data_IF_341849209149
#
_entry.id   IF_341849209149
#
_cell.length_a   1.000
_cell.length_b   1.000
_cell.length_c   1.000
_cell.angle_alpha   90.00
_cell.angle_beta   90.00
_cell.angle_gamma   90.00
#
_symmetry.space_group_name_H-M   'P 1'
#
loop_
_entity.id
_entity.type
_entity.pdbx_description
1 polymer ?
#
# COMPACT_ATOMS: atom_id res chain seq x y z
N UNK A 1 19.13 -7.39 1.94
CA UNK A 1 18.33 -6.34 3.28
C UNK A 1 16.56 -6.85 2.54
N UNK A 2 15.90 -7.25 3.90
CA UNK A 2 14.48 -6.80 3.97
C UNK A 2 14.23 -5.70 3.27
N UNK A 3 13.00 -5.26 2.65
CA UNK A 3 12.59 -4.03 2.06
C UNK A 3 11.32 -3.33 3.03
N UNK A 4 11.51 -2.72 3.98
CA UNK A 4 9.97 -1.91 4.57
C UNK A 4 9.28 -1.55 3.78
N UNK A 5 8.30 -1.44 4.36
CA UNK A 5 6.89 -0.57 3.93
C UNK A 5 5.63 -0.25 4.58
N UNK A 6 5.64 1.09 3.86
CA UNK A 6 3.89 1.59 4.17
C UNK A 6 3.45 1.51 3.97
N UNK A 7 2.33 1.18 3.19
CA UNK A 7 1.19 1.03 2.11
C UNK A 7 0.19 1.71 2.12
N UNK A 8 0.06 2.49 3.62
CA UNK A 8 -1.34 3.76 3.96
C UNK A 8 -0.91 5.02 4.35
N UNK A 9 -0.44 5.83 3.56
CA UNK A 9 -0.63 7.35 3.92
C UNK A 9 -1.56 7.75 2.96
N UNK A 10 -2.38 8.48 4.34
CA UNK A 10 -3.40 9.12 3.78
C UNK A 10 -3.47 10.89 2.85
N UNK A 11 -3.30 10.85 1.88
CA UNK A 11 -3.71 11.72 1.07
C UNK A 11 -4.37 13.00 1.80
N UNK A 12 -4.19 13.78 2.57
CA UNK A 12 -4.94 14.97 3.01
C UNK A 12 -5.11 16.51 1.83
N UNK A 13 -5.81 16.92 2.24
CA UNK A 13 -5.65 18.25 1.11
C UNK A 13 -4.57 19.44 1.35
N UNK A 14 -3.52 18.78 1.78
CA UNK A 14 -2.12 19.81 1.87
C UNK A 14 -1.22 18.98 1.51
N UNK A 15 -0.50 19.50 0.05
CA UNK A 15 0.42 18.94 -0.23
C UNK A 15 1.78 19.04 0.52
N UNK A 16 2.03 19.80 1.00
CA UNK A 16 3.13 20.00 2.03
C UNK A 16 3.12 18.93 3.25
N UNK A 17 1.85 19.00 3.56
CA UNK A 17 1.81 17.77 4.77
C UNK A 17 2.60 16.40 4.18
N UNK A 18 1.97 16.38 2.81
CA UNK A 18 2.22 15.33 2.63
C UNK A 18 3.47 14.50 1.97
N UNK A 19 3.99 15.97 1.20
CA UNK A 19 5.36 16.02 1.13
C UNK A 19 6.53 15.62 2.65
N UNK A 20 5.97 16.25 3.61
CA UNK A 20 6.67 16.20 5.08
C UNK A 20 6.84 14.69 5.68
N UNK A 21 5.53 13.83 5.64
CA UNK A 21 5.46 12.50 5.70
C UNK A 21 5.99 11.84 4.96
N UNK A 22 6.27 11.93 3.46
CA UNK A 22 7.24 10.60 2.75
C UNK A 22 8.92 11.21 3.17
N UNK A 23 9.18 12.40 3.27
CA UNK A 23 10.48 12.59 3.82
C UNK A 23 10.80 12.10 5.07
N UNK A 24 9.53 12.07 6.18
CA UNK A 24 9.72 11.57 7.38
C UNK A 24 9.65 9.81 7.39
N UNK A 25 9.22 9.50 6.04
CA UNK A 25 9.09 7.99 5.93
C UNK A 25 10.47 7.72 5.53
N UNK A 26 11.10 8.21 4.86
CA UNK A 26 12.40 7.79 4.03
C UNK A 26 13.24 8.15 4.89
N UNK A 27 13.43 9.07 6.42
CA UNK A 27 14.29 9.12 7.16
C UNK A 27 14.07 8.17 8.10
N UNK A 28 12.59 7.72 8.51
CA UNK A 28 12.64 6.27 9.33
C UNK A 28 13.47 4.76 8.64
N UNK A 29 13.55 5.01 7.33
CA UNK A 29 14.07 4.20 6.44
C UNK A 29 13.01 2.70 6.06
N UNK A 30 11.87 3.40 5.85
CA UNK A 30 10.50 3.33 4.75
C UNK A 30 11.57 3.24 3.14
N UNK A 31 11.37 1.98 2.20
CA UNK A 31 12.02 2.40 0.87
C UNK A 31 10.54 2.25 0.11
N UNK A 32 9.89 1.88 0.61
CA UNK A 32 8.57 1.81 -0.46
C UNK A 32 7.09 2.22 0.38
N UNK A 33 6.80 3.33 -0.13
CA UNK A 33 5.44 4.52 0.71
C UNK A 33 4.26 4.39 -0.84
N UNK A 34 2.93 4.02 -0.29
CA UNK A 34 2.19 3.73 -0.66
C UNK A 34 0.74 5.13 -0.39
N UNK A 35 0.69 6.32 -1.19
CA UNK A 35 -0.40 7.51 -0.86
C UNK A 35 -2.10 6.43 -0.94
N UNK A 36 -2.48 6.94 -0.27
CA UNK A 36 -3.83 6.28 -0.22
C UNK A 36 -5.17 7.47 -0.53
N UNK A 37 -5.88 6.71 -1.13
CA UNK A 37 -7.37 7.66 -1.60
C UNK A 37 -8.36 7.02 -1.25
N UNK A 38 -9.33 7.55 -0.37
CA UNK A 38 -9.81 7.17 0.44
C UNK A 38 -11.60 7.40 -0.28
N UNK A 39 -12.02 6.29 -1.12
CA UNK A 39 -13.66 6.43 -1.40
C UNK A 39 -15.16 6.33 -0.81
N UNK A 40 -15.28 6.90 -0.12
CA UNK A 40 -17.04 6.46 0.50
C UNK A 40 -18.22 7.22 -0.41
N UNK A 41 -18.72 5.96 -0.78
CA UNK A 41 -19.72 6.34 -1.98
C UNK A 41 -21.00 6.37 -1.14
N UNK A 42 -21.32 7.13 0.13
CA UNK A 42 -22.17 7.94 0.94
C UNK A 42 -23.01 8.79 0.16
N UNK A 43 -22.65 9.08 -1.13
CA UNK A 43 -23.40 10.33 -2.02
C UNK A 43 -22.93 9.68 -3.72
N UNK A 44 -24.70 9.48 -4.04
CA UNK A 44 -24.78 8.79 -5.32
C UNK A 44 -24.06 8.90 -6.64
N UNK A 45 -23.09 9.98 -6.27
CA UNK A 45 -22.19 11.16 -7.44
C UNK A 45 -20.47 10.87 -6.87
N UNK A 46 -20.22 10.16 -6.27
CA UNK A 46 -18.48 9.99 -6.37
C UNK A 46 -18.28 9.34 -7.23
N UNK A 47 -17.12 9.38 -8.18
CA UNK A 47 -16.58 8.65 -9.46
C UNK A 47 -15.10 8.93 -8.82
N UNK A 48 -14.56 7.33 -8.62
CA UNK A 48 -13.06 7.19 -8.14
C UNK A 48 -12.19 8.66 -9.04
N UNK A 49 -11.96 9.43 -8.38
CA UNK A 49 -10.60 10.29 -9.29
C UNK A 49 -9.61 9.34 -9.77
N UNK A 50 -8.81 9.81 -10.65
CA UNK A 50 -7.49 9.71 -11.52
C UNK A 50 -6.47 9.46 -9.96
N UNK A 51 -5.29 8.72 -9.96
CA UNK A 51 -4.52 9.00 -8.65
C UNK A 51 -3.41 10.10 -8.93
N UNK A 52 -3.04 10.92 -7.91
CA UNK A 52 -1.97 11.92 -8.00
C UNK A 52 -0.99 11.67 -8.69
N UNK A 53 -0.64 12.07 -9.60
CA UNK A 53 1.31 12.22 -9.81
C UNK A 53 1.92 12.32 -9.89
N UNK A 54 3.05 11.18 -8.97
CA UNK A 54 4.08 11.41 -8.39
C UNK A 54 5.24 12.70 -8.79
N UNK A 55 5.08 12.96 -10.19
CA UNK A 55 5.74 13.65 -10.74
C UNK A 55 5.27 15.14 -10.40
N UNK A 56 4.42 15.38 -9.88
CA UNK A 56 3.46 16.45 -9.63
C UNK A 56 4.12 16.79 -7.96
N UNK A 57 3.80 15.90 -6.89
CA UNK A 57 4.18 15.76 -5.58
C UNK A 57 5.84 15.78 -5.76
N UNK A 58 6.81 15.45 -6.55
CA UNK A 58 8.32 15.88 -6.17
C UNK A 58 8.61 15.75 -7.63
N UNK A 59 9.70 16.96 -7.37
CA UNK A 59 10.51 17.22 -8.53
C UNK A 59 12.00 16.19 -8.23
N UNK A 60 12.09 15.85 -6.97
CA UNK A 60 13.13 14.94 -6.54
C UNK A 60 12.61 14.01 -5.28
N UNK A 61 12.83 12.83 -5.78
CA UNK A 61 12.25 11.78 -4.38
C UNK A 61 13.23 11.75 -3.52
N UNK A 62 13.25 11.56 -2.44
CA UNK A 62 14.04 11.67 -0.99
C UNK A 62 15.00 10.16 -1.01
N UNK A 63 15.89 10.36 -0.64
CA UNK A 63 16.92 8.70 -0.27
C UNK A 63 16.45 8.41 0.98
N UNK A 64 16.51 7.68 0.71
CA UNK A 64 16.29 6.27 2.52
C UNK A 64 17.12 6.41 2.75
N UNK A 65 16.98 6.75 4.10
CA UNK A 65 17.89 6.68 5.47
C UNK A 65 19.10 5.40 5.60
N UNK A 66 20.15 4.92 5.02
CA UNK A 66 20.86 3.62 5.09
C UNK A 66 20.70 2.99 4.00
N UNK A 67 20.12 3.35 2.97
CA UNK A 67 20.13 2.85 1.47
C UNK A 67 20.65 4.23 0.15
N UNK A 68 21.17 4.10 -0.60
CA UNK A 68 21.66 5.76 -1.48
C UNK A 68 20.60 5.53 -2.56
N UNK A 69 19.31 5.02 -2.58
CA UNK A 69 18.37 4.59 -3.33
C UNK A 69 17.33 5.83 -2.47
N UNK A 70 16.79 6.28 -3.73
CA UNK A 70 14.91 6.86 -3.81
C UNK A 70 13.82 5.95 -3.17
N UNK A 71 13.03 6.74 -2.23
CA UNK A 71 11.93 5.75 -2.19
C UNK A 71 11.26 5.76 -3.25
N UNK A 72 10.25 4.40 -3.29
CA UNK A 72 9.80 4.45 -4.21
C UNK A 72 8.08 4.62 -3.89
N UNK A 73 7.12 5.89 -4.58
CA UNK A 73 5.82 5.60 -3.83
C UNK A 73 4.76 5.76 -4.90
N UNK A 74 3.80 4.65 -4.27
CA UNK A 74 2.97 4.39 -4.95
C UNK A 74 1.42 4.88 -4.64
N UNK A 75 0.17 4.43 -5.58
CA UNK A 75 -0.65 4.70 -5.71
C UNK A 75 -1.96 3.71 -5.13
N UNK A 76 -2.61 4.02 -3.74
CA UNK A 76 -3.25 3.17 -3.67
C UNK A 76 -4.95 3.52 -3.97
N UNK A 77 -5.98 2.73 -3.65
CA UNK A 77 -7.58 3.25 -3.38
C UNK A 77 -7.80 2.37 -2.58
N UNK A 78 -8.78 2.98 -1.19
CA UNK A 78 -8.98 2.10 -0.45
C UNK A 78 -10.63 2.38 -0.58
N UNK A 79 -11.51 1.59 -0.92
CA UNK A 79 -13.10 1.64 -0.87
C UNK A 79 -13.64 1.17 0.13
N UNK A 80 -14.84 2.18 0.89
CA UNK A 80 -15.28 1.78 1.63
C UNK A 80 -16.60 1.53 1.16
N UNK A 81 -16.93 0.13 1.67
CA UNK A 81 -17.96 -0.96 1.38
C UNK A 81 -18.96 -1.11 2.33
N UNK A 82 -20.19 -0.69 2.10
CA UNK A 82 -21.45 -0.37 3.51
C UNK A 82 -22.60 -1.20 2.10
N UNK A 83 -22.80 -0.99 1.01
CA UNK A 83 -23.37 -1.68 0.17
C UNK A 83 -23.17 -2.33 -0.69
N UNK A 84 -23.52 -3.88 -1.20
CA UNK A 84 -23.49 -4.59 -1.92
C UNK A 84 -23.18 -4.32 -3.28
N UNK A 85 -24.37 -2.82 -3.68
CA UNK A 85 -24.10 -2.07 -4.58
C UNK A 85 -22.69 -1.68 -5.32
N UNK A 86 -21.89 -1.17 -4.12
CA UNK A 86 -20.87 -0.83 -4.04
C UNK A 86 -19.59 -1.62 -4.49
N UNK A 87 -19.85 -2.40 -4.64
CA UNK A 87 -19.20 -3.88 -5.13
C UNK A 87 -19.29 -3.57 -6.68
N UNK A 88 -20.19 -3.91 -7.14
CA UNK A 88 -20.34 -3.82 -8.48
C UNK A 88 -19.51 -2.75 -9.48
N UNK A 89 -18.76 -1.15 -8.50
CA UNK A 89 -17.80 -0.71 -8.87
C UNK A 89 -16.54 -1.30 -9.30
N UNK A 90 -16.19 -2.16 -8.30
CA UNK A 90 -14.93 -2.89 -8.37
C UNK A 90 -14.89 -4.46 -8.97
N UNK A 91 -15.81 -5.02 -9.09
CA UNK A 91 -16.15 -5.82 -10.33
C UNK A 91 -16.50 -5.60 -12.01
N UNK A 92 -16.80 -4.14 -12.04
CA UNK A 92 -17.08 -3.82 -13.68
C UNK A 92 -15.42 -3.69 -14.18
N UNK A 93 -14.70 -3.84 -13.12
CA UNK A 93 -12.97 -3.63 -13.72
C UNK A 93 -12.95 -1.90 -14.45
N UNK A 94 -13.78 -1.06 -13.35
CA UNK A 94 -13.70 0.25 -13.76
C UNK A 94 -11.98 0.63 -14.09
N UNK A 95 -12.44 1.46 -15.55
CA UNK A 95 -10.86 1.54 -16.00
C UNK A 95 -9.65 2.69 -15.22
N UNK A 96 -10.58 3.29 -14.27
CA UNK A 96 -10.14 4.27 -13.16
C UNK A 96 -9.31 2.84 -11.73
N UNK A 97 -10.14 2.10 -11.38
CA UNK A 97 -9.34 1.40 -10.53
C UNK A 97 -8.37 1.01 -10.63
N UNK A 98 -7.99 0.51 -11.88
CA UNK A 98 -6.89 -0.01 -12.47
C UNK A 98 -5.27 0.88 -12.77
N UNK A 99 -6.20 2.27 -12.20
CA UNK A 99 -4.76 3.26 -12.69
C UNK A 99 -3.87 2.99 -11.27
N UNK A 100 -4.51 2.57 -10.27
CA UNK A 100 -4.03 2.35 -8.58
C UNK A 100 -2.86 1.29 -8.70
N UNK A 101 -1.92 1.00 -8.02
CA UNK A 101 -1.09 -0.38 -7.86
C UNK A 101 -1.80 -1.08 -7.00
N UNK A 102 -2.37 -0.35 -6.06
CA UNK A 102 -2.68 -1.20 -4.84
C UNK A 102 -4.52 -0.75 -4.67
N UNK A 103 -5.20 -2.21 -4.63
CA UNK A 103 -6.77 -1.74 -4.93
C UNK A 103 -6.92 -2.91 -3.27
N UNK A 104 -7.52 -1.94 -2.31
CA UNK A 104 -8.03 -2.18 -0.82
C UNK A 104 -9.72 -1.95 -1.13
N UNK A 105 -10.19 -2.75 0.44
CA UNK A 105 -11.75 -2.55 0.18
C UNK A 105 -11.63 -2.55 1.83
N UNK A 106 -12.51 -1.32 2.55
CA UNK A 106 -13.12 -1.60 4.17
C UNK A 106 -14.49 -2.21 4.01
N UNK A 107 -14.82 -3.47 4.63
CA UNK A 107 -16.10 -4.01 4.57
C UNK A 107 -16.76 -3.61 5.80
N UNK A 108 -17.72 -3.14 5.95
CA UNK A 108 -18.59 -2.57 7.05
C UNK A 108 -19.57 -3.46 7.69
N UNK A 109 -19.42 -4.73 6.92
CA UNK A 109 -20.66 -5.97 7.30
C UNK A 109 -19.63 -7.26 7.26
N UNK A 110 -20.63 -8.23 7.96
CA UNK A 110 -19.88 -9.54 8.15
C UNK A 110 -20.25 -9.83 6.16
N UNK A 111 -21.47 -9.89 5.83
CA UNK A 111 -21.73 -10.31 4.59
C UNK A 111 -20.66 -9.60 3.23
N UNK A 112 -20.39 -8.63 3.29
CA UNK A 112 -19.77 -7.93 2.81
C UNK A 112 -17.92 -8.15 3.03
N UNK A 113 -17.52 -8.60 4.01
CA UNK A 113 -16.12 -9.03 4.56
C UNK A 113 -16.34 -10.07 4.12
N UNK A 114 -17.38 -11.15 3.92
CA UNK A 114 -17.18 -12.75 3.19
C UNK A 114 -16.80 -12.43 1.59
N UNK A 115 -17.94 -11.33 1.23
CA UNK A 115 -17.60 -10.85 -0.45
C UNK A 115 -16.36 -10.48 -0.92
N UNK A 116 -15.55 -9.72 -0.18
CA UNK A 116 -14.46 -9.41 -0.14
C UNK A 116 -13.29 -10.13 0.23
N UNK A 117 -13.23 -11.28 0.58
CA UNK A 117 -12.50 -12.32 0.73
C UNK A 117 -12.51 -13.38 -0.41
N UNK A 118 -13.73 -13.60 -0.96
CA UNK A 118 -13.97 -14.64 -1.64
C UNK A 118 -14.27 -14.27 -2.97
N UNK A 119 -14.80 -13.14 -3.74
CA UNK A 119 -15.16 -12.67 -5.11
C UNK A 119 -15.10 -11.63 -5.51
N UNK A 120 -14.29 -10.64 -4.70
CA UNK A 120 -13.65 -9.14 -5.25
C UNK A 120 -12.24 -9.48 -5.17
N UNK A 121 -11.88 -9.19 -6.50
CA UNK A 121 -10.61 -8.46 -7.17
C UNK A 121 -9.73 -7.83 -6.60
N UNK A 122 -9.20 -7.65 -5.19
CA UNK A 122 -8.42 -6.59 -4.34
C UNK A 122 -7.75 -7.27 -3.99
N UNK A 123 -6.67 -6.55 -4.12
CA UNK A 123 -5.37 -6.95 -2.92
C UNK A 123 -5.22 -6.51 -1.64
N UNK A 124 -6.11 -6.02 -0.54
CA UNK A 124 -6.21 -5.57 0.51
C UNK A 124 -7.53 -5.56 1.11
N UNK A 125 -7.55 -6.24 2.56
CA UNK A 125 -8.90 -6.01 3.11
C UNK A 125 -8.66 -5.39 4.43
N UNK A 126 -9.42 -3.77 4.94
CA UNK A 126 -8.78 -3.22 5.47
C UNK A 126 -9.41 -3.59 6.57
N UNK A 127 -8.88 -4.04 8.22
CA UNK A 127 -9.87 -4.34 9.31
C UNK A 127 -10.23 -3.07 10.00
N UNK A 128 -11.47 -2.82 10.49
CA UNK A 128 -11.48 -1.85 11.36
C UNK A 128 -11.36 -1.99 12.47
N UNK A 129 -10.68 -0.94 12.71
CA UNK A 129 -9.24 -0.51 14.51
C UNK A 129 -10.04 0.29 15.03
N UNK A 130 -10.89 1.44 14.48
CA UNK A 130 -11.52 2.31 15.19
C UNK A 130 -12.54 2.55 16.19
N UNK A 131 -13.65 1.04 15.71
CA UNK A 131 -14.39 1.27 16.35
C UNK A 131 -14.99 -0.48 16.86
N UNK A 132 -15.85 -0.79 17.50
CA UNK A 132 -16.01 -1.99 17.55
C UNK A 132 -16.65 -2.87 16.57
N UNK A 133 -16.11 -3.23 16.04
CA UNK A 133 -16.03 -4.72 15.22
C UNK A 133 -17.99 -5.06 15.37
N UNK A 134 -19.07 -4.88 14.52
CA UNK A 134 -20.33 -5.50 14.55
C UNK A 134 -20.18 -6.75 13.83
N UNK A 135 -19.17 -7.39 13.54
CA UNK A 135 -19.12 -8.98 13.31
C UNK A 135 -17.68 -9.48 13.69
N UNK A 136 -18.16 -10.62 14.07
CA UNK A 136 -16.92 -11.69 14.24
C UNK A 136 -16.23 -11.98 12.82
N UNK A 137 -14.68 -12.41 13.21
CA UNK A 137 -14.01 -13.06 11.16
C UNK A 137 -14.63 -14.84 12.29
N UNK A 138 -14.79 -15.53 10.97
CA UNK A 138 -15.55 -16.42 10.56
C UNK A 138 -13.94 -17.22 9.70
N UNK A 139 -13.61 -18.21 10.30
CA UNK A 139 -12.32 -19.36 9.16
C UNK A 139 -12.28 -18.97 7.99
N UNK A 140 -13.66 -19.52 7.04
CA UNK A 140 -13.85 -19.97 5.93
C UNK A 140 -13.37 -19.05 5.22
N UNK A 141 -13.91 -17.38 5.20
CA UNK A 141 -13.35 -16.97 4.14
C UNK A 141 -12.13 -16.42 4.99
N UNK A 142 -11.70 -16.25 5.94
CA UNK A 142 -10.11 -15.95 5.93
C UNK A 142 -9.20 -16.93 5.17
N UNK A 143 -9.55 -18.23 5.27
CA UNK A 143 -8.37 -19.09 4.54
C UNK A 143 -8.69 -19.08 3.39
N UNK A 144 -9.95 -18.63 2.66
CA UNK A 144 -9.72 -18.43 1.46
C UNK A 144 -9.35 -17.20 0.70
N UNK A 145 -9.24 -16.24 1.58
CA UNK A 145 -8.49 -14.78 1.00
C UNK A 145 -6.67 -14.85 1.24
N UNK A 146 -6.50 -16.04 2.04
CA UNK A 146 -4.79 -16.39 2.71
C UNK A 146 -4.63 -16.72 0.87
N UNK A 147 -5.37 -18.24 1.05
CA UNK A 147 -4.79 -18.97 -0.45
C UNK A 147 -5.12 -18.23 -1.68
N UNK A 148 -5.66 -17.60 -2.21
CA UNK A 148 -5.65 -16.15 -3.21
C UNK A 148 -4.95 -15.05 -3.20
N UNK A 149 -4.00 -15.51 -1.96
CA UNK A 149 -3.07 -14.21 -1.67
C UNK A 149 -3.44 -13.06 -1.38
N UNK A 150 -4.29 -12.51 -0.94
CA UNK A 150 -5.05 -11.59 -0.11
C UNK A 150 -4.31 -11.54 1.40
N UNK A 151 -3.76 -9.72 1.48
CA UNK A 151 -3.15 -9.51 2.98
C UNK A 151 -4.51 -8.52 3.58
N UNK A 152 -4.81 -9.21 5.23
CA UNK A 152 -5.21 -8.04 5.65
C UNK A 152 -4.21 -6.52 6.55
N UNK A 153 -5.00 -6.03 6.26
CA UNK A 153 -4.71 -4.65 7.49
C UNK A 153 -5.28 -4.29 8.19
N UNK A 154 -4.52 -3.83 9.01
CA UNK A 154 -4.10 -3.40 10.50
C UNK A 154 -3.28 -1.73 10.64
N UNK A 155 -4.40 -0.99 10.91
CA UNK A 155 -4.01 0.15 10.64
C UNK A 155 -3.61 0.33 12.58
N UNK A 156 -2.60 0.77 12.46
CA UNK A 156 -2.00 1.73 13.65
C UNK A 156 -1.99 2.49 14.70
N UNK A 157 -1.99 4.04 13.40
CA UNK A 157 -2.51 5.01 14.17
C UNK A 157 -3.70 5.07 15.01
N UNK A 158 -4.69 5.16 14.49
CA UNK A 158 -5.70 5.20 15.78
C UNK A 158 -5.17 4.65 17.40
N UNK A 159 -4.36 3.30 17.23
CA UNK A 159 -3.83 2.93 19.06
C UNK A 159 -3.23 4.17 19.19
N UNK A 160 -2.50 5.51 18.86
CA UNK A 160 -1.22 6.28 19.23
C UNK A 160 -2.64 7.45 18.78
N UNK A 161 -3.65 7.78 18.65
CA UNK A 161 -3.98 9.07 18.46
C UNK A 161 -5.35 9.07 19.67
N UNK A 162 -6.02 8.20 20.22
CA UNK A 162 -7.13 8.04 21.31
C UNK A 162 -6.98 6.76 22.25
N UNK A 163 -7.09 6.75 23.30
CA UNK A 163 -6.98 5.98 24.47
C UNK A 163 -8.43 4.91 24.22
N UNK A 164 -9.72 5.28 23.67
CA UNK A 164 -10.65 4.66 23.38
C UNK A 164 -10.35 3.87 21.96
N UNK A 165 -10.08 4.78 21.19
CA UNK A 165 -9.23 3.74 19.70
C UNK A 165 -8.66 2.33 20.00
N UNK A 166 -7.74 3.24 20.67
CA UNK A 166 -6.33 2.03 21.01
C UNK A 166 -7.02 0.78 21.45
N UNK A 167 -8.04 0.58 22.73
CA UNK A 167 -8.69 -0.68 22.80
C UNK A 167 -9.51 -1.15 21.51
N UNK A 168 -10.39 -0.78 21.16
CA UNK A 168 -11.09 -1.04 19.46
C UNK A 168 -9.35 -1.75 18.84
N UNK A 169 -8.82 -1.17 18.55
CA UNK A 169 -7.77 -1.71 17.25
C UNK A 169 -6.90 -2.88 18.12
N UNK A 170 -6.47 -2.65 19.22
CA UNK A 170 -5.70 -4.08 20.11
C UNK A 170 -6.63 -5.62 20.35
N UNK A 171 -8.32 -5.24 20.56
CA UNK A 171 -9.29 -5.85 20.16
C UNK A 171 -9.55 -6.63 19.14
N UNK A 172 -10.16 -5.65 18.39
CA UNK A 172 -10.18 -6.29 16.65
C UNK A 172 -8.81 -7.50 16.04
N UNK A 173 -7.21 -6.61 16.62
CA UNK A 173 -6.65 -6.97 15.69
C UNK A 173 -6.13 -8.68 16.52
N UNK A 174 -6.46 -8.40 17.91
CA UNK A 174 -6.69 -10.27 18.37
C UNK A 174 -7.34 -11.20 18.21
N UNK A 175 -8.67 -10.46 17.66
CA UNK A 175 -9.65 -11.11 17.41
C UNK A 175 -9.46 -11.58 16.18
N UNK A 176 -8.49 -10.87 14.65
CA UNK A 176 -8.23 -11.56 13.74
C UNK A 176 -6.95 -12.63 13.44
N UNK A 177 -5.76 -12.24 15.01
CA UNK A 177 -4.85 -13.38 15.05
C UNK A 177 -5.11 -14.27 15.50
N UNK A 178 -6.33 -14.70 16.15
CA UNK A 178 -7.10 -15.84 16.54
C UNK A 178 -7.54 -16.69 15.33
N UNK A 179 -8.18 -16.27 14.27
CA UNK A 179 -8.89 -16.53 13.38
C UNK A 179 -7.06 -17.18 12.03
N UNK A 180 -6.92 -15.70 11.69
CA UNK A 180 -5.73 -16.18 10.17
C UNK A 180 -4.54 -16.82 11.03
N UNK A 181 -4.02 -16.66 12.35
CA UNK A 181 -2.98 -17.36 13.24
C UNK A 181 -1.68 -16.21 12.31
N UNK A 182 -1.57 -14.88 11.90
CA UNK A 182 -0.62 -14.57 11.78
C UNK A 182 -0.20 -14.25 10.69
N UNK A 183 -1.12 -15.88 9.10
CA UNK A 183 -1.17 -15.34 7.93
C UNK A 183 -1.24 -14.08 7.28
N UNK A 184 -0.39 -13.63 6.36
CA UNK A 184 -0.73 -12.36 5.58
C UNK A 184 -0.96 -11.43 5.92
N UNK A 185 -0.69 -11.03 7.09
CA UNK A 185 -1.38 -9.57 7.61
C UNK A 185 -0.31 -8.26 7.71
N UNK A 186 0.02 -7.55 7.47
CA UNK A 186 0.36 -6.16 7.38
C UNK A 186 0.19 -5.01 8.29
N UNK A 187 0.86 -4.28 8.46
CA UNK A 187 0.51 -3.59 9.44
C UNK A 187 1.22 -2.08 8.93
N UNK A 188 0.38 -0.91 8.50
CA UNK A 188 0.20 0.67 8.28
C UNK A 188 -0.03 1.28 9.01
N UNK A 189 0.44 2.77 8.54
CA UNK A 189 -0.15 4.08 9.44
C UNK A 189 -1.36 4.37 9.52
N UNK A 190 -1.38 4.89 8.60
CA UNK A 190 -3.06 5.49 8.21
C UNK A 190 -2.26 7.06 8.55
N UNK A 191 -1.27 7.42 8.73
CA UNK A 191 -0.44 8.62 9.06
C UNK A 191 -1.14 9.89 8.42
N UNK A 192 -1.69 10.88 8.89
CA UNK A 192 -2.27 12.05 8.07
C UNK A 192 -1.18 12.78 8.56
N UNK A 193 -0.53 13.20 9.89
CA UNK A 193 0.43 13.79 10.36
C UNK A 193 1.98 13.36 10.72
N UNK A 194 3.47 13.98 9.77
CA UNK A 194 4.73 13.18 10.13
C UNK A 194 4.93 12.66 11.37
N UNK A 195 4.02 12.97 12.61
CA UNK A 195 4.57 12.67 14.09
C UNK A 195 3.81 11.48 14.31
N UNK A 196 2.61 10.82 13.45
CA UNK A 196 2.13 9.87 13.32
C UNK A 196 2.68 8.25 13.23
N UNK A 197 3.76 8.50 12.15
CA UNK A 197 4.66 7.40 11.65
C UNK A 197 5.45 6.93 12.35
N UNK A 198 5.58 5.72 12.55
CA UNK A 198 7.10 5.47 13.53
C UNK A 198 7.77 4.38 12.63
N UNK A 199 9.04 4.38 13.29
CA UNK A 199 10.33 3.42 12.38
C UNK A 199 9.33 1.87 12.36
N UNK A 200 10.13 1.35 11.20
CA UNK A 200 9.45 -0.09 10.76
C UNK A 200 9.88 -0.97 12.23
N UNK A 201 10.92 -1.23 12.54
CA UNK A 201 11.16 -1.88 13.88
C UNK A 201 10.04 -1.87 14.95
N UNK A 202 9.24 -0.24 15.38
CA UNK A 202 9.08 0.31 16.09
C UNK A 202 7.30 -0.52 16.03
N UNK A 203 7.43 -0.57 14.79
CA UNK A 203 5.82 -0.91 14.21
C UNK A 203 6.29 -2.62 14.27
N UNK A 204 7.13 -3.20 14.02
CA UNK A 204 6.85 -4.55 14.38
C UNK A 204 7.01 -4.98 15.44
N UNK A 205 7.19 -4.37 16.86
CA UNK A 205 7.39 -4.21 18.20
C UNK A 205 5.59 -4.43 18.52
N UNK A 206 4.97 -3.18 17.57
CA UNK A 206 3.54 -3.54 17.69
C UNK A 206 3.02 -4.32 17.74
N UNK A 207 3.33 -5.04 16.41
CA UNK A 207 2.82 -6.35 15.69
C UNK A 207 3.16 -7.44 17.20
N UNK A 208 3.75 -7.12 17.74
CA UNK A 208 3.45 -8.62 18.92
C UNK A 208 2.80 -8.19 19.62
N UNK A 209 2.05 -6.94 20.25
CA UNK A 209 1.08 -6.80 21.32
C UNK A 209 -0.27 -7.01 20.43
N UNK A 210 -0.32 -7.04 19.21
CA UNK A 210 -1.15 -6.94 18.38
C UNK A 210 -1.67 -8.63 17.82
N UNK A 211 -0.64 -9.50 18.64
CA UNK A 211 -0.72 -11.30 18.99
C UNK A 211 0.37 -11.56 17.91
N UNK A 212 0.95 -11.29 17.10
CA UNK A 212 2.15 -12.00 15.65
C UNK A 212 3.18 -12.58 16.84
N UNK A 213 3.77 -13.54 16.02
CA UNK A 213 5.06 -13.95 16.33
C UNK A 213 6.18 -12.88 15.71
N UNK A 214 7.19 -12.80 16.47
CA UNK A 214 8.11 -12.03 16.47
C UNK A 214 8.73 -12.32 14.74
N UNK A 215 8.61 -12.91 14.06
CA UNK A 215 8.45 -13.32 12.77
C UNK A 215 7.92 -12.74 12.18
N UNK A 216 6.59 -13.00 12.29
CA UNK A 216 5.29 -12.61 11.62
C UNK A 216 5.78 -10.83 12.06
N UNK A 217 5.47 -10.27 12.46
CA UNK A 217 5.70 -9.31 13.20
C UNK A 217 6.75 -8.71 12.33
N UNK A 218 8.09 -8.82 11.82
CA UNK A 218 8.83 -8.08 10.89
C UNK A 218 8.21 -8.29 9.56
N UNK A 219 7.49 -9.60 9.46
CA UNK A 219 7.28 -9.93 8.12
C UNK A 219 5.89 -9.24 7.56
N UNK A 220 5.22 -8.44 8.75
CA UNK A 220 4.20 -7.56 8.36
C UNK A 220 3.97 -6.37 7.64
N UNK A 221 6.06 -5.90 8.08
CA UNK A 221 6.25 -4.80 7.80
C UNK A 221 6.99 -4.63 6.52
N UNK A 222 7.35 -5.82 6.11
CA UNK A 222 8.32 -6.34 5.27
C UNK A 222 7.75 -7.61 4.11
N UNK A 223 8.11 -8.88 4.52
CA UNK A 223 7.67 -9.27 3.42
C UNK A 223 6.17 -9.71 3.09
N UNK A 224 5.02 -9.33 3.81
CA UNK A 224 4.00 -9.44 3.78
C UNK A 224 3.31 -8.10 2.72
N UNK A 225 4.28 -7.44 2.88
CA UNK A 225 3.95 -5.83 2.30
C UNK A 225 4.41 -6.36 0.67
N UNK A 226 5.29 -6.98 0.64
CA UNK A 226 5.70 -7.42 -0.72
C UNK A 226 4.89 -8.44 -1.72
N UNK A 227 4.36 -9.32 -0.91
CA UNK A 227 3.94 -9.95 -1.42
C UNK A 227 2.14 -9.28 -1.87
N UNK A 228 1.86 -8.33 -0.84
CA UNK A 228 0.30 -7.61 -1.50
C UNK A 228 1.01 -6.61 -2.69
N UNK A 229 2.08 -6.17 -2.80
CA UNK A 229 2.70 -5.09 -3.89
C UNK A 229 2.54 -6.27 -4.89
N UNK A 230 2.99 -7.41 -5.01
CA UNK A 230 3.62 -8.02 -5.86
C UNK A 230 1.90 -8.34 -6.61
N UNK A 231 0.92 -8.85 -5.70
CA UNK A 231 -0.60 -9.43 -6.09
C UNK A 231 -1.10 -8.19 -6.68
N UNK A 232 -1.10 -6.98 -6.60
CA UNK A 232 -1.15 -5.60 -7.38
C UNK A 232 -1.04 -5.55 -8.54
N UNK A 233 0.71 -5.65 -8.88
CA UNK A 233 1.28 -6.09 -9.85
C UNK A 233 0.75 -6.78 -10.88
N UNK A 234 0.55 -7.83 -10.53
CA UNK A 234 -0.51 -9.01 -11.25
C UNK A 234 -1.80 -8.79 -11.36
N UNK A 235 -2.78 -8.21 -10.87
CA UNK A 235 -4.23 -7.40 -10.57
C UNK A 235 -3.72 -6.14 -11.96
N UNK A 236 -2.85 -5.61 -12.10
CA UNK A 236 -2.61 -4.54 -12.83
C UNK A 236 -2.45 -5.20 -14.26
N UNK A 237 -1.55 -5.48 -14.17
CA UNK A 237 -1.23 -6.39 -15.38
C UNK A 237 -1.88 -7.47 -16.38
N UNK A 238 -1.35 -8.52 -15.90
CA UNK A 238 -2.29 -9.89 -16.32
C UNK A 238 -1.81 -10.80 -15.11
N UNK A 239 -2.44 -11.80 -14.92
CA UNK A 239 -2.28 -12.93 -13.65
C UNK A 239 -0.50 -13.36 -14.29
N UNK A 240 -0.51 -14.05 -15.50
CA UNK A 240 0.53 -14.90 -16.04
C UNK A 240 1.77 -14.13 -16.74
N UNK A 241 1.43 -13.21 -17.32
CA UNK A 241 2.16 -12.69 -18.53
C UNK A 241 2.34 -11.06 -18.38
N UNK A 242 3.27 -10.67 -17.96
CA UNK A 242 4.11 -9.11 -18.16
C UNK A 242 4.61 -8.84 -19.02
N UNK A 243 3.65 -7.86 -19.65
CA UNK A 243 4.27 -6.95 -20.88
C UNK A 243 4.82 -5.62 -20.45
N UNK A 244 6.20 -5.74 -20.46
CA UNK A 244 6.86 -4.28 -20.68
C UNK A 244 7.52 -3.72 -21.74
N UNK A 245 7.27 -2.75 -21.91
CA UNK A 245 8.21 -1.60 -23.04
C UNK A 245 9.36 -1.62 -22.62
N UNK A 246 11.16 -2.20 -22.47
CA UNK A 246 11.80 -1.76 -22.48
C UNK A 246 12.28 -0.25 -23.72
N UNK A 247 12.39 1.07 -22.65
CA UNK A 247 12.65 1.55 -24.01
C UNK A 247 14.49 1.75 -23.32
N UNK A 248 15.35 1.74 -24.59
CA UNK A 248 16.70 1.90 -23.70
C UNK A 248 17.07 3.38 -23.37
N UNK A 249 17.86 3.04 -22.83
CA UNK A 249 18.23 4.23 -22.01
C UNK A 249 19.22 4.65 -23.19
N UNK A 250 19.65 5.90 -23.26
CA UNK A 250 20.22 7.21 -24.48
C UNK A 250 21.73 6.72 -23.59
N UNK A 251 22.44 5.76 -24.06
CA UNK A 251 24.01 5.42 -23.67
C UNK A 251 24.66 6.65 -23.71
N UNK A 252 25.69 7.59 -22.93
CA UNK A 252 26.35 8.25 -23.04
C UNK A 252 27.77 8.04 -23.90
N UNK A 253 27.37 6.84 -25.33
CA UNK A 253 28.20 6.47 -25.63
C UNK A 253 28.13 6.65 -27.19
N UNK A 254 27.75 7.74 -27.67
CA UNK A 254 27.89 8.27 -29.01
C UNK A 254 28.11 9.64 -29.61
N UNK A 255 29.63 10.07 -28.69
CA UNK A 255 30.44 11.32 -29.05
C UNK A 255 31.73 10.62 -29.57
N UNK A 256 32.02 9.57 -28.95
CA UNK A 256 33.83 8.85 -29.59
C UNK A 256 33.32 8.15 -30.75
N UNK A 257 32.54 8.02 -31.66
CA UNK A 257 32.49 7.47 -32.63
C UNK A 257 32.74 7.73 -34.15
N UNK A 258 33.25 9.23 -33.47
CA UNK A 258 34.18 9.72 -35.45
C UNK A 258 35.34 8.92 -35.53
N UNK A 259 34.74 8.48 -36.73
CA UNK A 259 36.08 8.11 -37.35
C UNK A 259 37.21 8.69 -37.46
N UNK A 260 38.55 8.46 -36.93
CA UNK A 260 39.96 9.32 -37.16
C UNK A 260 40.89 9.04 -38.51
N UNK A 261 39.58 9.78 -39.37
CA UNK A 261 40.33 9.70 -41.07
C UNK A 261 39.44 11.30 -41.21
N UNK A 262 39.92 12.66 -40.97
CA UNK A 262 39.77 13.94 -41.30
C UNK A 262 40.29 15.06 -40.54
N UNK A 263 41.92 14.14 -39.74
CA UNK A 263 42.68 15.36 -39.06
C UNK A 263 43.63 15.11 -40.22
N UNK A 264 43.51 15.38 -41.67
CA UNK A 264 44.49 16.24 -42.26
C UNK A 264 43.93 17.06 -43.67
N UNK A 265 44.59 17.97 -43.98
CA UNK A 265 44.36 19.03 -44.99
C UNK A 265 43.31 20.01 -44.13
N UNK A 266 43.83 21.17 -43.79
CA UNK A 266 43.61 22.68 -44.00
C UNK A 266 44.77 23.47 -43.34
N UNK A 267 45.54 23.19 -44.00
CA UNK A 267 46.89 24.06 -43.81
C UNK A 267 47.49 24.46 -45.11
N UNK A 268 46.92 25.84 -45.61
CA UNK A 268 46.85 26.32 -46.83
C UNK A 268 46.51 28.26 -46.97
#
# INVERSE_FOLDING_TARGET
MAVFADLDLRAGSDLKALRGLVETAAHLGYSVVAINHVVDFKEKKQEIEKPIAVSELFTTLPVVQGKSRPIKILTRLTIIVTDPSHCNVLRATSSRVRLYDIVAVFPKTEKLFHVACTHLDVDLVCITVTEKLPFYFKRPPVNVAIDRGLAFELVYSPAIRDSTMRRYTISNALNLMQICKGKNVIISSAAERPLEIRGPYDVANLGLLFGLSESDAKAAVSTNCRAALLHGETRKTAFGIISTVKKPRPSEEEEDSLPACKRAKCEG
#
